data_IF_108064213844
#
_entry.id   IF_108064213844
#
_cell.length_a   1.000
_cell.length_b   1.000
_cell.length_c   1.000
_cell.angle_alpha   90.00
_cell.angle_beta   90.00
_cell.angle_gamma   90.00
#
_symmetry.space_group_name_H-M   'P 1'
#
loop_
_entity.id
_entity.type
_entity.pdbx_description
1 polymer ?
#
# COMPACT_ATOMS: atom_id res chain seq x y z
N UNK A 1 15.91 9.97 -7.71
CA UNK A 1 15.60 8.72 -6.73
C UNK A 1 15.31 10.16 -5.59
N UNK A 2 14.49 9.41 -4.69
CA UNK A 2 14.11 9.98 -3.09
C UNK A 2 15.00 9.42 -2.43
N UNK A 3 15.22 10.49 -1.63
CA UNK A 3 16.07 9.81 -0.81
C UNK A 3 15.69 8.69 0.65
N UNK A 4 16.51 8.15 1.12
CA UNK A 4 15.66 6.64 2.01
C UNK A 4 14.42 6.74 2.83
N UNK A 5 14.38 8.50 3.65
CA UNK A 5 13.60 8.59 4.83
C UNK A 5 12.39 9.04 3.81
N UNK A 6 12.66 9.89 2.61
CA UNK A 6 11.33 9.93 1.73
C UNK A 6 10.95 9.03 1.39
N UNK A 7 11.65 8.28 0.59
CA UNK A 7 10.71 6.56 -0.21
C UNK A 7 9.93 5.73 0.91
N UNK A 8 10.72 6.07 2.60
CA UNK A 8 9.89 5.17 3.74
C UNK A 8 8.48 6.27 4.02
N UNK A 9 8.59 6.91 3.87
CA UNK A 9 7.05 8.13 3.90
C UNK A 9 6.22 7.78 3.46
N UNK A 10 6.54 8.01 1.51
CA UNK A 10 5.89 7.36 0.84
C UNK A 10 5.65 5.98 0.95
N UNK A 11 6.00 4.79 0.84
CA UNK A 11 5.42 3.78 1.50
C UNK A 11 4.62 3.36 2.30
N UNK A 12 4.67 4.41 4.04
CA UNK A 12 3.86 4.35 4.55
C UNK A 12 2.35 5.06 4.44
N UNK A 13 2.45 6.23 3.04
CA UNK A 13 1.33 7.15 3.12
C UNK A 13 0.46 5.52 2.06
N UNK A 14 1.25 5.15 0.91
CA UNK A 14 0.43 4.46 -0.04
C UNK A 14 -0.16 2.68 0.86
N UNK A 15 0.52 2.52 2.01
CA UNK A 15 0.42 1.36 2.56
C UNK A 15 -1.13 1.51 3.15
N UNK A 16 -1.16 3.00 3.67
CA UNK A 16 -2.26 3.61 4.48
C UNK A 16 -3.32 3.72 3.39
N UNK A 17 -2.91 4.17 2.13
CA UNK A 17 -4.04 3.81 1.54
C UNK A 17 -5.07 2.94 0.86
N UNK A 18 -3.74 1.86 0.81
CA UNK A 18 -4.11 0.21 0.17
C UNK A 18 -5.08 -0.37 1.92
N UNK A 19 -4.73 -0.15 2.61
CA UNK A 19 -5.52 -0.57 3.89
C UNK A 19 -6.61 0.34 4.16
N UNK A 20 -6.74 1.36 3.61
CA UNK A 20 -8.78 2.35 3.35
C UNK A 20 -9.44 1.27 2.82
N UNK A 21 -8.84 0.94 1.32
CA UNK A 21 -9.89 0.60 0.09
C UNK A 21 -10.88 -0.38 0.99
N UNK A 22 -11.96 -0.08 0.73
CA UNK A 22 -13.07 -0.95 0.61
C UNK A 22 -13.41 -2.30 -0.54
N UNK A 23 -14.27 -3.54 0.22
CA UNK A 23 -14.19 -4.09 -1.83
C UNK A 23 -14.77 -3.88 -2.48
N UNK A 24 -15.41 -2.39 -2.66
CA UNK A 24 -16.21 -2.09 -3.75
C UNK A 24 -14.90 -1.40 -4.72
N UNK A 25 -14.00 -0.87 -3.90
CA UNK A 25 -13.28 0.36 -5.00
C UNK A 25 -12.36 -0.78 -5.17
N UNK A 26 -11.77 -1.59 -4.21
CA UNK A 26 -10.49 -2.74 -4.64
C UNK A 26 -10.75 -3.64 -6.18
N UNK A 27 -12.94 -3.97 -6.21
CA UNK A 27 -13.14 -4.49 -7.01
C UNK A 27 -13.33 -3.80 -8.46
N UNK A 28 -13.56 -2.25 -8.23
CA UNK A 28 -13.80 -1.24 -9.46
C UNK A 28 -11.97 -1.32 -10.20
N UNK A 29 -11.38 -1.20 -9.08
CA UNK A 29 -9.73 -1.20 -9.52
C UNK A 29 -9.01 -2.78 -10.28
N UNK A 30 -9.70 -3.58 -10.39
CA UNK A 30 -9.09 -4.66 -10.75
C UNK A 30 -8.12 -5.45 -9.59
N UNK A 31 -8.19 -5.18 -8.34
CA UNK A 31 -7.31 -5.55 -7.47
C UNK A 31 -7.67 -6.33 -6.55
N UNK A 32 -7.06 -7.51 -6.35
CA UNK A 32 -6.95 -8.80 -5.51
C UNK A 32 -6.72 -8.55 -3.97
N UNK A 33 -8.14 -8.76 -2.94
CA UNK A 33 -8.02 -8.06 -2.14
C UNK A 33 -6.58 -8.98 -1.32
N UNK A 34 -6.26 -9.97 -1.48
CA UNK A 34 -4.73 -10.93 -1.03
C UNK A 34 -3.94 -10.05 -0.94
N UNK A 35 -3.77 -9.61 -2.18
CA UNK A 35 -2.56 -9.29 -2.52
C UNK A 35 -2.86 -7.61 -2.29
N UNK A 36 -3.82 -6.91 -1.39
CA UNK A 36 -3.77 -5.98 -0.85
C UNK A 36 -3.93 -5.53 0.57
N UNK A 37 -3.88 -6.70 1.21
CA UNK A 37 -3.83 -6.89 2.68
C UNK A 37 -2.31 -7.03 2.87
N UNK A 38 -2.12 -8.17 1.79
CA UNK A 38 -0.38 -8.08 1.93
C UNK A 38 0.94 -7.50 1.95
N UNK A 39 0.51 -6.14 0.61
CA UNK A 39 1.50 -4.90 0.35
C UNK A 39 0.89 -4.36 1.95
N UNK A 40 -0.24 -3.76 2.23
CA UNK A 40 -0.66 -2.73 2.93
C UNK A 40 -0.22 -3.23 4.27
N UNK A 41 0.30 -4.42 4.69
CA UNK A 41 0.70 -4.69 5.50
C UNK A 41 2.45 -5.31 6.04
N UNK A 42 2.97 -4.89 4.87
CA UNK A 42 4.54 -5.14 4.61
C UNK A 42 4.93 -3.55 5.67
N UNK A 43 6.05 -4.45 6.17
CA UNK A 43 7.04 -2.52 6.86
C UNK A 43 7.41 -1.62 5.94
N UNK A 44 7.34 -0.71 6.30
CA UNK A 44 7.46 0.63 5.45
C UNK A 44 8.96 0.68 4.69
N UNK A 45 9.95 0.18 5.48
CA UNK A 45 11.36 0.08 5.40
C UNK A 45 11.95 -1.16 4.39
N UNK A 46 10.75 -2.22 4.28
CA UNK A 46 10.91 -3.09 3.03
C UNK A 46 10.64 -2.80 1.55
N UNK A 47 10.87 -3.55 0.91
CA UNK A 47 10.52 -3.75 -0.68
C UNK A 47 9.00 -5.45 -0.50
#
# INVERSE_FOLDING_TARGET
MLQVPQLWLQRLFWRSELAMLDAEQMRDCGLDPTVVHDEANKPFWRD
#
